data_IF_521180814989
#
_entry.id   IF_521180814989
#
_cell.length_a   1.000
_cell.length_b   1.000
_cell.length_c   1.000
_cell.angle_alpha   90.00
_cell.angle_beta   90.00
_cell.angle_gamma   90.00
#
_symmetry.space_group_name_H-M   'P 1'
#
loop_
_entity.id
_entity.type
_entity.pdbx_description
1 polymer ?
#
# COMPACT_ATOMS: atom_id res chain seq x y z
N UNK A 1 -8.76 2.81 26.45
CA UNK A 1 -7.69 3.39 25.97
C UNK A 1 -8.62 4.37 24.94
N UNK A 2 -7.87 5.38 24.54
CA UNK A 2 -8.53 6.71 23.94
C UNK A 2 -8.47 5.79 22.32
N UNK A 3 -9.72 6.32 21.78
CA UNK A 3 -9.77 6.01 20.06
C UNK A 3 -8.42 6.86 19.50
N UNK A 4 -7.75 7.90 19.89
CA UNK A 4 -6.85 7.96 19.02
C UNK A 4 -5.53 7.54 19.20
N UNK A 5 -5.54 6.64 20.51
CA UNK A 5 -3.92 5.86 20.71
C UNK A 5 -4.17 4.66 19.71
N UNK A 6 -5.38 4.16 19.88
CA UNK A 6 -5.59 2.73 18.75
C UNK A 6 -5.16 2.93 17.37
N UNK A 7 -5.79 4.51 17.07
CA UNK A 7 -5.39 4.91 15.05
C UNK A 7 -4.39 4.98 15.30
N UNK A 8 -3.71 5.81 16.09
CA UNK A 8 -1.56 5.99 15.85
C UNK A 8 -1.25 4.75 16.33
N UNK A 9 -1.20 3.47 16.62
CA UNK A 9 -0.64 2.18 16.87
C UNK A 9 -0.99 1.91 15.87
N UNK A 10 -2.08 1.55 15.41
CA UNK A 10 -2.44 1.32 13.59
C UNK A 10 -1.96 1.66 12.83
N UNK A 11 -1.54 2.71 12.62
CA UNK A 11 -0.58 3.64 11.52
C UNK A 11 1.09 3.07 11.43
N UNK A 12 1.17 3.02 12.57
CA UNK A 12 2.38 2.46 13.15
C UNK A 12 2.78 1.31 12.55
N UNK A 13 2.02 0.47 13.06
CA UNK A 13 2.24 -1.07 12.87
C UNK A 13 2.38 -1.10 11.02
N UNK A 14 1.61 -0.44 10.62
CA UNK A 14 1.73 -0.68 9.04
C UNK A 14 2.37 -0.27 8.35
N UNK A 15 3.07 1.05 9.17
CA UNK A 15 4.35 1.19 8.44
C UNK A 15 5.27 0.98 8.32
N UNK A 16 5.82 -0.11 9.71
CA UNK A 16 6.81 -0.36 9.87
C UNK A 16 6.81 -1.95 8.99
N UNK A 17 5.30 -2.55 9.28
CA UNK A 17 5.48 -3.50 8.32
C UNK A 17 5.82 -3.18 6.81
N UNK A 18 5.61 -2.28 6.56
CA UNK A 18 5.75 -1.79 5.24
C UNK A 18 7.20 -1.44 5.08
N UNK A 19 7.70 -0.98 5.96
CA UNK A 19 9.21 -1.13 5.92
C UNK A 19 10.47 -2.25 5.83
N UNK A 20 9.73 -2.98 6.70
CA UNK A 20 10.22 -4.12 6.72
C UNK A 20 10.16 -4.87 5.51
N UNK A 21 9.30 -5.49 5.02
CA UNK A 21 9.05 -5.77 4.00
C UNK A 21 9.72 -5.52 2.64
N UNK A 22 10.03 -3.89 2.49
CA UNK A 22 10.84 -3.26 2.07
C UNK A 22 12.69 -3.36 1.70
N UNK A 23 12.78 -3.13 3.39
CA UNK A 23 13.83 -3.75 3.43
C UNK A 23 14.35 -5.60 3.23
N UNK A 24 13.42 -6.03 3.35
CA UNK A 24 13.67 -7.49 3.26
C UNK A 24 13.98 -7.79 1.66
N UNK A 25 12.92 -7.22 0.64
CA UNK A 25 13.25 -7.14 -0.92
C UNK A 25 14.74 -6.39 -1.50
N UNK A 26 14.88 -5.69 -0.64
CA UNK A 26 16.20 -5.14 -1.39
C UNK A 26 17.27 -6.05 -0.81
N UNK A 27 17.45 -6.45 0.79
CA UNK A 27 18.57 -7.25 0.52
C UNK A 27 18.37 -8.51 0.02
N UNK A 28 17.26 -9.11 -0.70
CA UNK A 28 17.44 -10.45 -1.28
C UNK A 28 17.67 -9.85 -2.34
N UNK A 29 17.18 -8.76 -2.92
CA UNK A 29 17.37 -8.11 -4.23
C UNK A 29 19.04 -8.00 -4.34
N UNK A 30 20.18 -7.31 -3.31
CA UNK A 30 21.47 -7.26 -3.16
C UNK A 30 22.11 -8.87 -3.20
N UNK A 31 21.29 -9.85 -3.07
CA UNK A 31 21.87 -10.95 -3.26
C UNK A 31 21.54 -11.53 -4.59
N UNK A 32 20.45 -11.79 -5.00
CA UNK A 32 20.25 -11.92 -6.01
C UNK A 32 20.72 -10.97 -7.63
N UNK A 33 21.03 -10.06 -7.69
CA UNK A 33 20.67 -9.14 -8.82
C UNK A 33 21.62 -7.71 -8.15
N UNK A 34 22.82 -8.10 -7.65
CA UNK A 34 23.58 -6.36 -6.74
C UNK A 34 23.66 -5.33 -8.05
N UNK A 35 23.47 -5.27 -9.09
CA UNK A 35 23.28 -4.70 -10.28
C UNK A 35 22.36 -3.65 -10.20
N UNK A 36 21.24 -3.89 -9.13
CA UNK A 36 19.86 -2.97 -9.55
C UNK A 36 20.35 -2.36 -8.28
N UNK A 37 21.00 -2.29 -6.93
CA UNK A 37 21.15 -1.36 -6.33
C UNK A 37 22.37 -0.15 -6.75
N UNK A 38 22.91 -0.33 -8.00
CA UNK A 38 23.77 0.98 -8.83
C UNK A 38 22.34 1.58 -9.73
N UNK A 39 21.68 1.12 -10.52
CA UNK A 39 20.25 1.81 -10.68
C UNK A 39 19.36 2.66 -9.79
N UNK A 40 19.54 4.28 -9.85
CA UNK A 40 19.33 4.63 -8.52
C UNK A 40 18.10 5.02 -8.20
N UNK A 41 17.06 4.13 -9.39
CA UNK A 41 15.33 4.06 -9.06
C UNK A 41 15.06 3.31 -7.70
N UNK A 42 16.18 2.35 -7.95
CA UNK A 42 15.97 1.14 -6.99
C UNK A 42 15.90 1.44 -5.22
N UNK A 43 17.32 1.85 -4.93
CA UNK A 43 17.52 2.24 -3.52
C UNK A 43 16.77 3.37 -3.51
N UNK A 44 16.79 4.44 -4.46
CA UNK A 44 15.65 5.53 -4.02
C UNK A 44 14.07 5.49 -3.73
N UNK A 45 13.71 4.64 -4.18
CA UNK A 45 12.41 4.07 -3.42
C UNK A 45 12.51 3.52 -2.66
N UNK A 46 13.45 2.72 -2.37
CA UNK A 46 13.72 1.63 -1.05
C UNK A 46 13.76 2.61 0.58
N UNK A 47 14.65 3.75 0.16
CA UNK A 47 15.36 4.87 1.01
C UNK A 47 13.73 5.55 1.37
N UNK A 48 13.15 5.47 -0.04
CA UNK A 48 11.82 6.75 0.21
C UNK A 48 10.97 6.45 1.41
N UNK A 49 10.76 4.51 1.23
CA UNK A 49 9.57 3.62 1.93
C UNK A 49 10.23 4.29 3.64
N UNK A 50 11.50 3.87 3.90
CA UNK A 50 12.31 4.38 5.13
C UNK A 50 11.99 5.78 5.52
N UNK A 51 12.59 6.82 4.74
CA UNK A 51 12.08 8.00 5.15
C UNK A 51 10.62 8.18 5.80
N UNK A 52 9.58 7.49 4.74
CA UNK A 52 8.18 7.53 4.74
C UNK A 52 7.81 7.35 6.60
N UNK A 53 8.51 6.07 6.66
CA UNK A 53 7.63 5.33 7.80
C UNK A 53 8.99 5.95 9.06
N UNK A 54 9.90 6.96 8.66
CA UNK A 54 10.37 7.99 10.42
C UNK A 54 9.49 9.14 10.40
N UNK A 55 9.07 9.41 8.93
CA UNK A 55 8.46 10.68 9.26
C UNK A 55 6.84 10.25 9.82
N UNK A 56 7.23 9.20 9.44
CA UNK A 56 5.17 8.27 9.98
C UNK A 56 5.35 8.59 11.56
N UNK A 57 6.88 8.11 12.19
CA UNK A 57 6.95 8.18 13.79
C UNK A 57 6.88 9.03 14.03
N UNK A 58 7.22 10.40 13.76
CA UNK A 58 7.67 11.16 14.38
C UNK A 58 5.97 12.46 14.13
N UNK A 59 5.65 12.04 13.06
CA UNK A 59 4.07 12.88 13.38
C UNK A 59 3.35 12.66 14.47
N UNK A 60 2.33 14.12 14.84
CA UNK A 60 1.85 13.75 16.17
C UNK A 60 0.48 13.35 15.93
N UNK A 61 0.06 12.67 15.36
CA UNK A 61 -1.47 11.78 14.73
C UNK A 61 -1.89 11.99 15.70
N UNK A 62 -2.54 12.51 16.91
CA UNK A 62 -3.75 12.98 17.60
C UNK A 62 -4.59 14.20 17.34
N UNK A 63 -3.36 14.78 16.30
CA UNK A 63 -3.72 16.06 15.89
C UNK A 63 -4.20 16.61 14.23
N UNK A 64 -3.77 15.57 13.53
CA UNK A 64 -3.82 15.23 12.32
C UNK A 64 -5.37 14.98 11.96
N UNK A 65 -6.07 15.53 10.97
CA UNK A 65 -7.57 15.33 10.72
C UNK A 65 -7.43 13.91 10.13
N UNK A 66 -8.49 13.07 9.96
CA UNK A 66 -8.89 11.80 10.16
C UNK A 66 -8.32 11.45 8.06
N UNK A 67 -8.49 12.47 7.40
CA UNK A 67 -8.01 12.35 6.29
C UNK A 67 -6.64 12.42 5.74
N UNK A 68 -5.88 13.08 6.75
CA UNK A 68 -3.94 12.79 6.71
C UNK A 68 -3.61 11.69 6.11
N UNK A 69 -4.22 10.95 7.37
CA UNK A 69 -3.42 9.55 7.14
C UNK A 69 -3.52 8.78 5.38
N UNK A 70 -4.21 9.45 5.00
CA UNK A 70 -4.45 8.49 3.46
C UNK A 70 -3.20 8.72 2.77
N UNK A 71 -2.85 10.29 2.97
CA UNK A 71 -1.39 10.66 1.89
C UNK A 71 -0.32 9.90 2.11
N UNK A 72 -0.60 8.75 3.60
CA UNK A 72 1.08 7.82 3.57
C UNK A 72 0.54 6.96 2.51
N UNK A 73 -0.63 5.76 2.41
CA UNK A 73 -0.52 4.71 1.41
C UNK A 73 -0.09 5.40 0.15
N UNK A 74 -0.61 6.46 -0.24
CA UNK A 74 -0.34 7.01 -1.78
C UNK A 74 0.48 7.89 -1.78
N UNK A 75 1.62 8.12 -0.91
CA UNK A 75 3.17 8.30 -0.99
C UNK A 75 3.80 6.95 -0.92
N UNK A 76 3.13 5.48 -0.20
CA UNK A 76 3.94 4.70 -0.42
C UNK A 76 3.51 3.84 -2.00
N UNK A 77 2.57 4.46 -2.66
CA UNK A 77 2.23 4.22 -3.63
C UNK A 77 3.30 4.24 -4.89
N UNK A 78 4.06 5.56 -4.48
CA UNK A 78 4.60 6.23 -5.43
C UNK A 78 5.92 6.14 -4.99
N UNK A 79 6.55 5.94 -3.85
CA UNK A 79 7.90 5.30 -3.40
C UNK A 79 8.20 3.73 -3.79
N UNK A 80 7.17 2.80 -3.91
CA UNK A 80 7.29 1.56 -4.69
C UNK A 80 7.41 1.77 -6.21
N UNK A 81 6.28 2.79 -6.59
CA UNK A 81 6.22 2.86 -8.18
C UNK A 81 7.01 3.34 -9.15
N UNK A 82 8.08 4.31 -8.51
CA UNK A 82 8.77 4.70 -9.16
C UNK A 82 10.48 3.83 -9.65
N UNK A 83 10.79 2.87 -8.61
CA UNK A 83 11.32 2.33 -9.13
C UNK A 83 11.48 1.17 -9.65
N UNK A 84 10.06 0.91 -9.90
CA UNK A 84 9.50 0.02 -10.67
C UNK A 84 9.39 0.10 -12.19
N UNK A 85 9.91 1.12 -12.57
CA UNK A 85 9.97 1.93 -13.96
C UNK A 85 10.64 1.22 -14.58
N UNK A 86 10.98 0.41 -16.05
CA UNK A 86 12.06 0.06 -16.81
C UNK A 86 12.46 -1.25 -16.51
N UNK A 87 11.35 -2.23 -15.55
CA UNK A 87 11.64 -4.05 -15.41
C UNK A 87 10.45 -4.72 -14.63
N UNK A 88 10.80 -5.72 -14.55
CA UNK A 88 10.22 -6.89 -14.38
C UNK A 88 10.47 -7.21 -13.02
N UNK A 89 10.66 -5.83 -11.97
CA UNK A 89 10.69 -5.55 -10.56
C UNK A 89 9.49 -6.74 -10.12
N UNK A 90 9.39 -7.57 -9.31
CA UNK A 90 8.52 -7.77 -8.66
C UNK A 90 8.26 -7.30 -7.00
N UNK A 91 8.68 -6.35 -6.98
CA UNK A 91 8.91 -5.21 -5.86
C UNK A 91 6.97 -4.28 -5.94
N UNK A 92 6.73 -4.22 -7.61
CA UNK A 92 5.19 -4.15 -7.62
C UNK A 92 4.43 -4.62 -6.80
N UNK A 93 4.33 -5.75 -6.13
CA UNK A 93 3.26 -6.39 -5.60
C UNK A 93 3.91 -5.87 -4.12
N UNK A 94 4.75 -5.51 -3.53
CA UNK A 94 4.51 -4.47 -2.82
C UNK A 94 3.14 -3.08 -2.14
N UNK A 95 2.57 -2.94 -3.55
CA UNK A 95 1.61 -2.21 -3.52
C UNK A 95 -0.29 -2.86 -2.79
N UNK A 96 0.77 -4.35 -2.74
CA UNK A 96 -0.34 -4.77 -1.71
C UNK A 96 -1.06 -4.27 -0.20
N UNK A 97 0.27 -3.64 0.05
CA UNK A 97 0.08 -3.32 1.83
C UNK A 97 -0.44 -1.94 1.94
N UNK A 98 -0.18 -0.69 0.72
CA UNK A 98 -0.92 0.75 0.34
C UNK A 98 -2.30 0.27 0.19
N UNK A 99 -2.62 -0.42 -0.35
CA UNK A 99 -4.05 -0.72 -0.56
C UNK A 99 -5.26 -1.67 0.35
N UNK A 100 -4.38 -2.32 1.05
CA UNK A 100 -5.07 -3.33 2.13
C UNK A 100 -5.18 -2.10 3.43
N UNK A 101 -4.26 -1.24 3.61
CA UNK A 101 -4.35 0.06 4.47
C UNK A 101 -5.61 0.53 4.22
N UNK A 102 -5.72 1.05 2.53
CA UNK A 102 -7.02 1.91 2.15
C UNK A 102 -7.99 1.10 2.07
N UNK A 103 -8.46 0.06 1.78
CA UNK A 103 -9.74 -0.84 2.07
C UNK A 103 -10.20 -0.94 3.40
N UNK A 104 -8.90 -1.34 4.62
CA UNK A 104 -9.37 -1.61 5.79
C UNK A 104 -10.09 -0.17 6.48
N UNK A 105 -9.77 1.12 6.57
CA UNK A 105 -9.78 2.16 7.25
C UNK A 105 -10.55 3.49 6.27
N UNK A 106 -10.66 2.86 5.02
CA UNK A 106 -11.90 3.97 3.94
C UNK A 106 -12.63 3.45 3.18
N UNK A 107 -13.68 4.32 3.40
CA UNK A 107 -15.37 3.53 2.13
C UNK A 107 -14.58 3.66 0.89
N UNK A 108 -15.37 2.71 0.16
CA UNK A 108 -15.06 2.44 -1.35
C UNK A 108 -15.09 3.24 -2.39
N UNK A 109 -15.27 4.17 -2.30
CA UNK A 109 -14.66 5.52 -3.35
C UNK A 109 -13.53 6.06 -3.18
N UNK A 110 -12.56 6.26 -1.96
CA UNK A 110 -10.75 6.03 -1.50
C UNK A 110 -10.52 5.00 -2.08
N UNK A 111 -11.21 3.66 -2.14
CA UNK A 111 -10.50 2.50 -2.87
C UNK A 111 -10.45 2.95 -4.08
N UNK A 112 -10.87 3.16 -4.81
CA UNK A 112 -10.99 3.68 -6.33
C UNK A 112 -9.16 4.71 -6.76
N UNK A 113 -8.91 5.08 -5.58
CA UNK A 113 -7.74 6.23 -5.58
C UNK A 113 -6.47 5.22 -5.84
N UNK A 114 -6.45 4.72 -5.05
CA UNK A 114 -5.19 3.55 -4.49
C UNK A 114 -4.65 2.64 -6.55
N UNK A 115 -5.83 1.98 -7.18
CA UNK A 115 -5.55 1.27 -8.56
C UNK A 115 -5.41 2.13 -9.30
N UNK A 116 -6.24 2.93 -9.48
CA UNK A 116 -6.43 4.21 -9.92
C UNK A 116 -4.51 5.10 -10.47
N UNK A 117 -4.30 5.32 -9.22
CA UNK A 117 -2.91 5.96 -9.31
C UNK A 117 -2.05 4.64 -10.02
N UNK A 118 -2.36 3.18 -9.36
CA UNK A 118 -1.46 2.55 -9.73
C UNK A 118 -1.59 1.81 -10.90
N UNK A 119 -2.67 2.16 -11.45
CA UNK A 119 -3.07 1.79 -12.99
C UNK A 119 -2.16 3.08 -14.14
N UNK A 120 -2.02 4.17 -13.44
CA UNK A 120 -1.33 5.54 -13.90
C UNK A 120 0.12 5.01 -13.76
N UNK A 121 1.02 4.95 -13.06
CA UNK A 121 1.99 4.28 -12.86
C UNK A 121 2.11 3.42 -14.27
N UNK A 122 1.08 2.13 -14.13
CA UNK A 122 1.74 1.29 -15.15
C UNK A 122 1.22 1.16 -16.58
N UNK A 123 0.70 2.40 -16.79
CA UNK A 123 0.08 2.65 -18.18
C UNK A 123 1.40 3.93 -18.87
N UNK A 124 1.80 4.33 -17.65
CA UNK A 124 3.24 5.00 -18.51
C UNK A 124 4.41 4.36 -18.66
N UNK A 125 4.59 3.03 -17.34
CA UNK A 125 5.60 2.29 -17.66
C UNK A 125 5.43 1.21 -19.08
N UNK A 126 4.11 1.29 -19.49
CA UNK A 126 3.90 0.19 -20.94
C UNK A 126 3.97 1.50 -22.34
N UNK A 127 3.86 2.53 -21.68
CA UNK A 127 3.88 3.66 -23.37
C UNK A 127 5.42 3.94 -23.13
N UNK A 128 6.13 3.71 -22.08
CA UNK A 128 7.70 4.20 -22.37
C UNK A 128 8.50 2.71 -22.98
N UNK A 129 7.93 1.39 -22.42
CA UNK A 129 8.36 0.58 -22.75
C UNK A 129 7.43 -0.14 -24.18
N UNK A 130 7.46 0.68 -25.12
CA UNK A 130 7.17 0.35 -26.45
C UNK A 130 5.79 -0.98 -26.55
N UNK A 131 5.36 -1.20 -25.32
CA UNK A 131 3.92 -1.84 -25.14
C UNK A 131 4.54 -3.27 -25.03
N UNK A 132 5.53 -3.93 -24.73
CA UNK A 132 5.60 -5.24 -24.88
C UNK A 132 4.65 -5.96 -24.24
N UNK A 133 4.38 -6.62 -24.75
CA UNK A 133 3.14 -8.05 -24.49
C UNK A 133 3.54 -8.24 -22.65
N UNK A 134 4.53 -8.20 -22.26
CA UNK A 134 5.14 -8.62 -21.38
C UNK A 134 4.66 -8.10 -20.05
N UNK A 135 4.87 -7.05 -20.23
CA UNK A 135 4.63 -5.80 -19.29
C UNK A 135 3.40 -5.01 -18.93
N UNK A 136 2.16 -5.33 -20.34
CA UNK A 136 0.86 -5.07 -20.44
C UNK A 136 0.45 -6.29 -19.64
N UNK A 137 0.61 -7.55 -20.02
CA UNK A 137 0.28 -9.27 -19.19
C UNK A 137 0.59 -8.31 -17.19
N UNK A 138 1.84 -8.17 -17.20
CA UNK A 138 2.21 -8.15 -16.11
C UNK A 138 1.28 -6.88 -15.25
N UNK A 139 1.02 -5.96 -15.68
CA UNK A 139 0.28 -4.67 -15.32
C UNK A 139 -1.30 -4.79 -15.35
N UNK A 140 -1.84 -6.13 -15.98
CA UNK A 140 -2.83 -6.41 -15.96
C UNK A 140 -3.16 -7.37 -14.64
N UNK A 141 -2.17 -8.36 -14.22
CA UNK A 141 -2.12 -9.04 -13.31
C UNK A 141 -1.79 -8.49 -12.20
N UNK A 142 -1.26 -7.65 -11.86
CA UNK A 142 -0.93 -7.06 -10.74
C UNK A 142 -2.30 -6.01 -10.41
N UNK A 143 -3.21 -5.32 -11.45
CA UNK A 143 -4.33 -4.78 -11.24
C UNK A 143 -5.14 -5.65 -10.68
N UNK A 144 -5.49 -6.35 -11.35
CA UNK A 144 -6.48 -7.43 -10.88
C UNK A 144 -6.08 -7.85 -9.13
N UNK A 145 -5.15 -8.64 -9.31
CA UNK A 145 -5.02 -9.11 -7.91
C UNK A 145 -5.17 -8.25 -6.71
N UNK A 146 -4.39 -6.76 -6.80
CA UNK A 146 -4.39 -5.81 -6.18
C UNK A 146 -5.96 -5.77 -6.24
N UNK A 147 -6.51 -5.31 -6.59
CA UNK A 147 -7.96 -4.65 -6.96
C UNK A 147 -9.30 -5.63 -6.19
N UNK A 148 -8.55 -7.15 -6.63
CA UNK A 148 -9.65 -7.80 -5.94
C UNK A 148 -9.43 -8.39 -4.52
N UNK A 149 -8.23 -7.89 -4.05
CA UNK A 149 -7.67 -8.21 -2.80
C UNK A 149 -7.96 -6.76 -1.82
N UNK A 150 -8.08 -5.61 -2.49
CA UNK A 150 -9.40 -4.48 -2.15
C UNK A 150 -10.66 -4.87 -1.82
N UNK A 151 -11.23 -5.24 -2.86
CA UNK A 151 -13.10 -5.30 -2.65
C UNK A 151 -12.83 -6.89 -1.68
N UNK A 152 -11.96 -7.96 -1.59
CA UNK A 152 -11.93 -8.60 -0.56
C UNK A 152 -11.86 -8.14 1.04
N UNK A 153 -10.95 -7.37 0.85
CA UNK A 153 -10.80 -6.60 2.49
C UNK A 153 -11.72 -5.85 2.74
N UNK A 154 -12.38 -5.39 1.82
CA UNK A 154 -13.95 -4.34 1.99
C UNK A 154 -15.00 -4.59 2.67
N UNK A 155 -15.46 -6.39 2.10
CA UNK A 155 -16.38 -6.72 2.33
C UNK A 155 -16.64 -7.38 3.55
N UNK A 156 -15.46 -7.32 4.51
CA UNK A 156 -15.33 -8.04 5.57
C UNK A 156 -15.87 -6.79 6.98
N UNK A 157 -17.12 -6.69 6.85
CA UNK A 157 -17.97 -6.05 8.38
C UNK A 157 -19.19 -7.33 7.94
N UNK A 158 -19.12 -8.22 8.74
CA UNK A 158 -20.62 -8.49 9.52
C UNK A 158 -21.05 -7.73 10.69
N UNK A 159 -21.87 -6.42 10.65
CA UNK A 159 -22.10 -5.89 11.02
C UNK A 159 -22.90 -6.59 12.38
N UNK A 160 -22.42 -7.39 13.36
CA UNK A 160 -22.92 -8.05 14.87
C UNK A 160 -24.15 -6.89 15.36
N UNK A 161 -25.30 -7.22 14.50
CA UNK A 161 -26.25 -6.32 15.13
C UNK A 161 -26.50 -7.69 16.74
N UNK A 162 -26.18 -6.49 17.87
CA UNK A 162 -26.28 -7.62 18.94
C UNK A 162 -27.91 -7.26 19.09
N UNK A 163 -28.87 -8.11 18.80
CA UNK A 163 -30.43 -7.84 18.92
C UNK A 163 -30.38 -9.25 19.98
N UNK A 164 -29.54 -9.14 20.98
CA UNK A 164 -29.97 -9.26 22.46
C UNK A 164 -31.25 -8.77 23.00
N UNK A 165 -32.63 -8.99 22.42
CA UNK A 165 -33.78 -9.06 22.82
C UNK A 165 -34.15 -9.58 24.26
N UNK A 166 -33.82 -9.38 25.39
CA UNK A 166 -34.00 -10.10 26.48
C UNK A 166 -36.09 -10.82 26.42
N UNK A 167 -36.47 -12.12 26.59
CA UNK A 167 -37.34 -12.22 26.98
C UNK A 167 -37.95 -12.51 28.40
N UNK A 168 -38.25 -10.96 29.25
CA UNK A 168 -39.27 -10.68 29.40
C UNK A 168 -40.13 -9.35 29.72
N UNK A 169 -41.15 -9.47 30.21
CA UNK A 169 -42.18 -10.60 30.52
C UNK A 169 -43.40 -10.17 30.57
N UNK A 170 -44.62 -11.27 30.49
CA UNK A 170 -46.22 -10.98 30.58
C UNK A 170 -46.67 -12.49 30.81
#
# INVERSE_FOLDING_TARGET
MSPASVRTRSIWRWQLILAAATVSVTATMAVLDPARLTEPAFPGGSIAVVLLTAVTLLVPWQRVPPGGALLLPLAGIVAIGVPSFGGQTRASLLWVFPIAWIATYYPMPALGAAPGLIGVFLTVDAFVGDMQPALVQRAVIVLLCLGFMGVTISVRHPRCSSSWRTPESA
#
